data_IF_587697893540
#
_entry.id   IF_587697893540
#
_cell.length_a   1.000
_cell.length_b   1.000
_cell.length_c   1.000
_cell.angle_alpha   90.00
_cell.angle_beta   90.00
_cell.angle_gamma   90.00
#
_symmetry.space_group_name_H-M   'P 1'
#
loop_
_entity.id
_entity.type
_entity.pdbx_description
1 polymer ?
#
# COMPACT_ATOMS: atom_id res chain seq x y z
N UNK A 1 23.14 -24.27 -21.42
CA UNK A 1 22.45 -24.05 -21.38
C UNK A 1 21.71 -24.48 -19.64
N UNK A 2 21.38 -25.37 -19.40
CA UNK A 2 20.82 -25.73 -18.50
C UNK A 2 21.97 -25.65 -17.34
N UNK A 3 23.06 -25.84 -17.31
CA UNK A 3 24.31 -25.91 -16.68
C UNK A 3 24.35 -24.53 -16.07
N UNK A 4 24.39 -23.45 -17.12
CA UNK A 4 24.59 -21.91 -16.82
C UNK A 4 23.41 -21.30 -15.61
N UNK A 5 21.99 -21.83 -16.32
CA UNK A 5 20.99 -21.63 -15.16
C UNK A 5 21.44 -21.76 -13.51
N UNK A 6 21.66 -23.24 -13.51
CA UNK A 6 22.05 -23.99 -12.35
C UNK A 6 23.00 -23.06 -11.85
N UNK A 7 23.93 -23.09 -12.15
CA UNK A 7 24.95 -22.19 -11.38
C UNK A 7 24.70 -20.88 -11.06
N UNK A 8 24.17 -20.39 -12.07
CA UNK A 8 23.78 -18.65 -11.64
C UNK A 8 22.67 -18.99 -10.52
N UNK A 9 21.58 -19.95 -10.22
CA UNK A 9 20.92 -19.87 -9.47
C UNK A 9 21.14 -20.10 -7.41
N UNK A 10 22.24 -21.34 -8.25
CA UNK A 10 23.52 -21.43 -6.65
C UNK A 10 23.86 -19.98 -5.79
N UNK A 11 24.72 -19.31 -7.10
CA UNK A 11 25.46 -18.45 -7.01
C UNK A 11 24.44 -16.95 -6.43
N UNK A 12 23.33 -16.71 -6.91
CA UNK A 12 22.43 -15.77 -6.60
C UNK A 12 21.79 -16.12 -5.50
N UNK A 13 21.06 -17.50 -4.88
CA UNK A 13 20.84 -17.83 -3.56
C UNK A 13 22.20 -17.55 -2.54
N UNK A 14 23.54 -17.68 -2.77
CA UNK A 14 24.52 -18.05 -1.75
C UNK A 14 24.66 -16.40 -1.94
N UNK A 15 24.42 -15.87 -2.55
CA UNK A 15 25.29 -14.05 -2.70
C UNK A 15 24.26 -13.41 -2.29
N UNK A 16 23.04 -13.57 -2.54
CA UNK A 16 21.93 -12.59 -3.05
C UNK A 16 20.71 -12.93 -1.94
N UNK A 17 20.20 -14.13 -2.10
CA UNK A 17 18.66 -14.26 -1.87
C UNK A 17 18.84 -14.35 -0.44
N UNK A 18 19.88 -15.41 0.29
CA UNK A 18 19.63 -15.67 1.60
C UNK A 18 19.62 -14.62 2.85
N UNK A 19 20.14 -13.53 1.98
CA UNK A 19 20.96 -12.26 2.83
C UNK A 19 19.98 -10.86 2.66
N UNK A 20 18.54 -11.19 1.85
CA UNK A 20 17.49 -9.99 1.87
C UNK A 20 16.63 -9.79 3.03
N UNK A 21 17.24 -8.70 3.64
CA UNK A 21 16.12 -8.35 4.81
C UNK A 21 15.15 -6.90 4.24
N UNK A 22 14.08 -6.58 5.15
CA UNK A 22 12.65 -5.84 4.70
C UNK A 22 13.36 -4.47 5.21
N UNK A 23 13.57 -3.52 4.57
CA UNK A 23 14.04 -2.14 4.63
C UNK A 23 12.23 -1.59 5.42
N UNK A 24 11.86 -1.86 6.66
CA UNK A 24 11.01 -2.19 7.68
C UNK A 24 10.44 -0.20 7.31
N UNK A 25 10.88 0.53 7.33
CA UNK A 25 10.92 2.00 7.84
C UNK A 25 10.99 2.30 6.24
N UNK A 26 11.09 2.45 5.10
CA UNK A 26 10.69 2.98 3.51
C UNK A 26 9.69 2.12 3.17
N UNK A 27 9.36 0.74 3.75
CA UNK A 27 7.75 0.17 3.74
C UNK A 27 6.99 0.98 4.29
N UNK A 28 7.29 1.04 5.53
CA UNK A 28 6.10 1.46 5.95
C UNK A 28 5.18 2.81 5.40
N UNK A 29 6.76 4.15 5.46
CA UNK A 29 6.74 5.15 4.95
C UNK A 29 5.74 5.22 3.28
N UNK A 30 6.04 4.29 2.52
CA UNK A 30 5.41 3.78 1.35
C UNK A 30 4.07 3.78 0.88
N UNK A 31 4.01 2.21 2.46
CA UNK A 31 2.22 2.23 2.36
C UNK A 31 1.50 3.32 2.83
N UNK A 32 1.75 4.05 3.99
CA UNK A 32 1.30 5.13 4.65
C UNK A 32 1.09 6.40 3.48
N UNK A 33 1.82 6.32 2.44
CA UNK A 33 1.87 7.90 1.35
C UNK A 33 0.74 7.10 0.24
N UNK A 34 0.47 5.65 0.11
CA UNK A 34 0.27 5.07 -1.21
C UNK A 34 -0.94 5.56 -1.45
N UNK A 35 -1.83 6.08 -2.56
CA UNK A 35 -3.16 6.46 -2.71
C UNK A 35 -3.83 5.54 -3.11
N UNK A 36 -3.12 4.22 -3.16
CA UNK A 36 -3.86 3.11 -3.75
C UNK A 36 -5.01 2.33 -2.66
N UNK A 37 -4.57 2.65 -1.56
CA UNK A 37 -5.77 2.14 -0.33
C UNK A 37 -6.93 2.86 -0.45
N UNK A 38 -7.18 3.71 -1.04
CA UNK A 38 -8.43 4.60 -1.23
C UNK A 38 -9.65 3.67 -1.75
N UNK A 39 -9.19 2.42 -2.89
CA UNK A 39 -10.55 1.58 -2.78
C UNK A 39 -10.71 1.08 -1.78
N UNK A 40 -10.39 0.67 -0.18
CA UNK A 40 -11.22 0.34 1.04
C UNK A 40 -12.47 1.27 1.17
N UNK A 41 -12.14 2.74 0.88
CA UNK A 41 -13.26 3.55 1.18
C UNK A 41 -14.75 3.09 -0.19
N UNK A 42 -14.37 2.86 -1.21
CA UNK A 42 -15.23 2.40 -2.32
C UNK A 42 -16.72 2.13 -2.06
N UNK A 43 -16.90 0.68 -0.51
CA UNK A 43 -18.05 -0.17 0.03
C UNK A 43 -18.41 0.71 1.12
N UNK A 44 -17.66 2.05 1.32
CA UNK A 44 -18.17 3.05 2.56
C UNK A 44 -19.29 4.14 1.99
N UNK A 45 -18.23 4.52 1.19
CA UNK A 45 -18.29 6.24 0.59
C UNK A 45 -18.91 6.66 -0.50
N UNK A 46 -18.78 5.32 -1.22
CA UNK A 46 -18.42 5.21 -2.94
C UNK A 46 -18.01 5.59 -3.63
N UNK A 47 -17.34 5.06 -4.82
CA UNK A 47 -16.65 5.30 -5.94
C UNK A 47 -16.29 6.79 -6.40
N UNK A 48 -17.21 7.68 -6.12
CA UNK A 48 -16.71 8.81 -6.67
C UNK A 48 -16.01 9.84 -5.67
N UNK A 49 -16.73 9.77 -4.19
CA UNK A 49 -15.59 10.37 -3.23
C UNK A 49 -14.49 9.84 -3.23
N UNK A 50 -14.59 8.58 -2.99
CA UNK A 50 -12.96 8.14 -2.80
C UNK A 50 -12.05 8.29 -4.29
N UNK A 51 -12.49 8.42 -5.29
CA UNK A 51 -11.94 9.33 -6.53
C UNK A 51 -11.60 10.84 -6.22
N UNK A 52 -12.23 10.95 -5.78
CA UNK A 52 -12.35 12.90 -5.11
C UNK A 52 -10.97 13.14 -4.27
N UNK A 53 -11.12 12.32 -2.97
CA UNK A 53 -10.34 11.77 -1.78
C UNK A 53 -8.52 11.53 -2.94
N UNK A 54 -8.39 10.84 -3.80
CA UNK A 54 -7.44 10.31 -4.00
C UNK A 54 -6.82 11.46 -5.03
N UNK A 55 -8.10 12.21 -6.02
CA UNK A 55 -7.21 12.68 -6.58
C UNK A 55 -6.80 14.04 -6.01
N UNK A 56 -7.46 14.33 -5.02
CA UNK A 56 -6.88 15.69 -4.43
C UNK A 56 -5.84 14.98 -3.67
N UNK A 57 -5.69 14.53 -2.83
CA UNK A 57 -4.67 13.78 -1.78
C UNK A 57 -3.25 13.98 -3.26
N UNK A 58 -3.31 13.79 -4.39
CA UNK A 58 -2.77 14.31 -5.74
C UNK A 58 -1.90 15.25 -5.61
N UNK A 59 -3.28 16.04 -5.94
CA UNK A 59 -3.01 17.40 -6.58
C UNK A 59 -2.65 18.56 -5.43
N UNK A 60 -2.84 17.87 -4.07
CA UNK A 60 -2.52 18.45 -3.11
C UNK A 60 -0.46 18.23 -2.42
N UNK A 61 0.04 17.08 -2.41
CA UNK A 61 0.91 16.34 -2.25
C UNK A 61 0.61 16.09 -0.53
N UNK A 62 -0.85 15.64 -0.57
CA UNK A 62 -0.94 15.28 0.91
C UNK A 62 -1.52 13.83 0.82
N UNK A 63 -1.64 13.13 1.85
CA UNK A 63 -2.08 11.68 2.16
C UNK A 63 -3.38 11.60 1.99
N UNK A 64 -4.47 10.27 1.82
CA UNK A 64 -5.69 9.98 1.71
C UNK A 64 -6.39 10.02 3.04
N UNK A 65 -5.68 10.07 4.39
CA UNK A 65 -6.20 10.77 5.71
C UNK A 65 -6.44 11.25 5.91
N UNK A 66 -5.55 12.32 5.81
CA UNK A 66 -5.69 14.11 5.41
C UNK A 66 -7.00 14.48 4.67
N UNK A 67 -6.59 14.28 3.17
CA UNK A 67 -7.83 14.81 2.57
C UNK A 67 -9.14 13.89 2.72
N UNK A 68 -9.13 12.90 3.18
CA UNK A 68 -10.66 11.96 3.56
C UNK A 68 -10.93 12.65 4.76
N UNK A 69 -10.28 13.16 5.56
CA UNK A 69 -10.80 14.25 7.10
C UNK A 69 -11.05 15.40 6.45
N UNK A 70 -10.08 15.91 5.75
CA UNK A 70 -10.78 17.71 4.86
C UNK A 70 -11.82 18.04 4.15
N UNK A 71 -12.02 16.92 3.58
CA UNK A 71 -13.25 16.83 2.71
C UNK A 71 -14.46 16.34 3.46
N UNK A 72 -14.65 16.01 4.58
CA UNK A 72 -15.41 15.60 5.26
C UNK A 72 -16.24 14.44 5.01
N UNK A 73 -15.57 13.96 4.23
CA UNK A 73 -16.80 12.38 3.84
C UNK A 73 -16.20 11.13 5.04
N UNK A 74 -15.10 11.65 5.50
CA UNK A 74 -14.67 10.66 6.85
C UNK A 74 -14.09 11.26 8.02
N UNK A 75 -14.46 10.88 9.24
CA UNK A 75 -13.90 10.56 10.58
C UNK A 75 -12.33 10.14 10.54
N UNK A 76 -11.66 10.77 11.43
CA UNK A 76 -10.74 9.68 11.91
C UNK A 76 -10.46 8.55 11.95
N UNK A 77 -11.66 8.08 12.84
CA UNK A 77 -11.65 6.86 13.45
C UNK A 77 -12.19 5.93 12.74
N UNK A 78 -13.38 6.74 11.86
CA UNK A 78 -13.54 5.42 10.22
C UNK A 78 -12.75 5.42 9.54
N UNK A 79 -11.83 6.11 9.36
CA UNK A 79 -10.49 6.13 8.13
C UNK A 79 -9.61 4.85 8.53
N UNK A 80 -9.17 4.80 9.71
CA UNK A 80 -8.56 3.77 10.87
C UNK A 80 -8.78 2.85 10.76
N UNK A 81 -10.49 2.62 10.96
CA UNK A 81 -11.40 1.14 11.59
C UNK A 81 -11.49 0.91 10.02
N UNK A 82 -11.51 1.88 8.48
CA UNK A 82 -11.89 0.89 7.46
C UNK A 82 -10.69 0.80 6.48
N UNK A 83 -9.50 1.26 6.49
CA UNK A 83 -8.11 1.57 6.00
C UNK A 83 -7.15 0.89 6.54
N UNK A 84 -7.09 -0.87 5.99
CA UNK A 84 -6.46 -1.96 7.05
C UNK A 84 -5.64 -2.29 6.05
N UNK A 85 -4.67 -1.83 5.63
CA UNK A 85 -3.57 -2.48 4.71
C UNK A 85 -3.44 -4.05 4.91
N UNK A 86 -3.37 -4.41 6.28
CA UNK A 86 -3.21 -5.82 6.82
C UNK A 86 -4.33 -6.76 5.93
N UNK A 87 -5.84 -6.53 5.39
CA UNK A 87 -6.92 -6.61 5.33
C UNK A 87 -6.69 -6.92 3.79
N UNK A 88 -6.30 -5.99 3.05
CA UNK A 88 -6.09 -5.66 1.49
C UNK A 88 -4.98 -6.68 0.47
N UNK A 89 -4.14 -7.43 1.54
CA UNK A 89 -3.34 -8.56 0.69
C UNK A 89 -4.05 -10.00 0.21
N UNK A 90 -5.51 -10.11 0.38
CA UNK A 90 -6.34 -11.62 0.15
C UNK A 90 -6.66 -12.31 0.86
N UNK A 91 -7.80 -13.18 0.88
CA UNK A 91 -7.97 -14.03 1.69
C UNK A 91 -6.96 -15.39 2.26
N UNK A 92 -5.78 -14.93 2.78
CA UNK A 92 -5.13 -16.18 3.00
C UNK A 92 -5.74 -16.38 4.89
N UNK A 93 -6.80 -17.68 5.01
CA UNK A 93 -7.37 -17.78 6.02
C UNK A 93 -6.62 -19.38 6.04
#
# INVERSE_FOLDING_TARGET
SARLIGDACVSFETNCAVGIEPNHEVITELLNNSLMLVTALNTKIGYYKAAEIANTAHKNGTTLKEEAINLGYVTEEEYDSWVKPEDMVGSLK
#
